data_IF_531019339560
#
_entry.id   IF_531019339560
#
_cell.length_a   1.000
_cell.length_b   1.000
_cell.length_c   1.000
_cell.angle_alpha   90.00
_cell.angle_beta   90.00
_cell.angle_gamma   90.00
#
_symmetry.space_group_name_H-M   'P 1'
#
loop_
_entity.id
_entity.type
_entity.pdbx_description
1 polymer ?
#
# COMPACT_ATOMS: atom_id res chain seq x y z
N UNK A 1 36.85 47.91 63.40
CA UNK A 1 35.64 47.45 62.71
C UNK A 1 35.78 47.25 60.94
N UNK A 2 35.85 46.05 60.82
CA UNK A 2 36.16 45.64 59.42
C UNK A 2 34.90 44.89 59.00
N UNK A 3 34.51 45.31 57.17
CA UNK A 3 33.20 44.56 56.81
C UNK A 3 33.51 43.55 56.24
N UNK A 4 32.91 42.34 56.74
CA UNK A 4 33.23 41.20 55.89
C UNK A 4 32.46 41.43 54.35
N UNK A 5 33.19 41.31 53.14
CA UNK A 5 32.84 40.93 52.03
C UNK A 5 32.38 39.58 51.63
N UNK A 6 30.80 39.27 51.86
CA UNK A 6 30.62 37.97 50.73
C UNK A 6 30.55 37.78 49.45
N UNK A 7 31.12 36.53 48.81
CA UNK A 7 31.53 36.30 47.53
C UNK A 7 30.33 36.00 46.74
N UNK A 8 29.65 36.74 45.58
CA UNK A 8 28.67 36.11 44.54
C UNK A 8 28.66 34.87 44.07
N UNK A 9 28.00 34.14 43.96
CA UNK A 9 27.87 32.99 43.93
C UNK A 9 27.76 33.17 42.34
N UNK A 10 27.91 32.85 41.57
CA UNK A 10 27.84 33.09 39.99
C UNK A 10 26.85 31.20 39.55
N UNK A 11 25.62 31.07 39.42
CA UNK A 11 24.80 30.30 39.21
C UNK A 11 25.45 30.11 37.57
N UNK A 12 26.31 29.11 37.23
CA UNK A 12 26.24 29.03 35.97
C UNK A 12 24.78 28.01 35.63
N UNK A 13 23.68 28.38 34.78
CA UNK A 13 22.78 27.66 33.92
C UNK A 13 23.46 27.03 33.06
N UNK A 14 23.48 25.54 33.09
CA UNK A 14 23.85 24.77 32.00
C UNK A 14 22.61 24.31 31.30
N UNK A 15 22.41 24.97 30.20
CA UNK A 15 21.73 24.89 29.25
C UNK A 15 21.50 23.51 28.67
N UNK A 16 20.63 22.44 29.53
CA UNK A 16 20.94 21.04 28.52
C UNK A 16 19.89 21.75 27.24
N UNK A 17 20.60 21.00 26.13
CA UNK A 17 20.35 21.29 24.92
C UNK A 17 19.37 19.45 24.77
N UNK A 18 18.50 19.74 25.16
CA UNK A 18 17.34 18.85 25.08
C UNK A 18 17.22 18.52 22.97
N UNK A 19 18.32 17.26 22.76
CA UNK A 19 17.79 16.99 21.19
C UNK A 19 16.04 16.31 21.36
N UNK A 20 15.74 17.09 20.53
CA UNK A 20 14.13 16.26 20.21
C UNK A 20 14.55 15.08 19.99
N UNK A 21 14.04 13.97 20.43
CA UNK A 21 14.08 12.63 19.78
C UNK A 21 13.18 12.65 19.03
N UNK A 22 13.65 12.62 17.85
CA UNK A 22 12.78 12.26 16.38
C UNK A 22 11.52 11.63 16.95
N UNK A 23 10.33 11.89 16.70
CA UNK A 23 8.88 10.94 16.62
C UNK A 23 8.96 9.69 15.56
N UNK A 24 8.46 8.53 16.38
CA UNK A 24 8.52 7.44 15.38
C UNK A 24 8.01 8.01 14.15
N UNK A 25 6.96 8.92 14.15
CA UNK A 25 5.98 9.80 12.62
C UNK A 25 6.86 10.13 12.24
N UNK A 26 7.99 11.16 12.53
CA UNK A 26 9.28 11.29 11.41
C UNK A 26 10.22 10.25 10.95
N UNK A 27 10.72 9.44 11.48
CA UNK A 27 11.03 8.42 11.54
C UNK A 27 10.95 7.25 9.54
N UNK A 28 9.82 7.16 9.64
CA UNK A 28 9.50 6.80 8.13
C UNK A 28 9.37 7.63 6.81
N UNK A 29 8.88 8.90 7.26
CA UNK A 29 9.24 10.21 6.15
C UNK A 29 10.52 10.43 5.83
N UNK A 30 11.65 9.43 6.32
CA UNK A 30 13.19 9.60 5.91
C UNK A 30 13.22 9.12 4.26
N UNK A 31 14.17 9.78 3.63
CA UNK A 31 13.99 9.58 1.94
C UNK A 31 15.09 7.94 2.21
N UNK A 32 15.90 7.25 3.32
CA UNK A 32 16.37 6.36 3.47
C UNK A 32 15.16 5.02 3.59
N UNK A 33 14.13 5.44 4.99
CA UNK A 33 13.44 5.06 4.89
C UNK A 33 12.03 4.73 3.90
N UNK A 34 11.63 5.26 3.32
CA UNK A 34 11.17 5.60 2.35
C UNK A 34 11.51 4.49 0.69
N UNK A 35 13.26 4.65 0.66
CA UNK A 35 13.72 3.74 -0.57
C UNK A 35 13.47 2.29 -0.22
N UNK A 36 13.62 2.15 1.44
CA UNK A 36 13.81 0.38 1.86
C UNK A 36 12.29 0.03 1.83
N UNK A 37 11.29 0.54 2.07
CA UNK A 37 9.80 0.35 1.79
C UNK A 37 9.17 0.01 0.99
N UNK A 38 9.99 1.51 -0.32
CA UNK A 38 9.64 0.95 -1.26
C UNK A 38 9.78 -0.43 -2.57
N UNK A 39 11.28 -0.61 -1.75
CA UNK A 39 11.85 -1.93 -2.27
C UNK A 39 10.93 -3.28 -1.49
N UNK A 40 10.95 -3.24 -0.23
CA UNK A 40 10.49 -4.65 0.55
C UNK A 40 9.24 -4.43 -0.19
N UNK A 41 8.05 -3.59 -0.90
CA UNK A 41 6.49 -3.78 -1.11
C UNK A 41 6.44 -3.91 -2.75
N UNK A 42 7.30 -2.94 -3.45
CA UNK A 42 7.08 -2.46 -5.15
C UNK A 42 8.37 -3.92 -5.87
N UNK A 43 9.20 -3.97 -5.36
CA UNK A 43 10.30 -4.99 -5.40
C UNK A 43 9.98 -6.46 -5.38
N UNK A 44 9.67 -7.40 -4.40
CA UNK A 44 9.18 -8.20 -3.95
C UNK A 44 8.02 -9.05 -4.01
N UNK A 45 7.61 -10.18 -3.86
CA UNK A 45 6.56 -11.24 -3.73
C UNK A 45 6.03 -11.76 -2.84
N UNK A 46 5.11 -11.45 -2.14
CA UNK A 46 4.55 -12.01 -1.02
C UNK A 46 4.63 -13.80 -1.14
N UNK A 47 3.87 -14.56 -2.42
CA UNK A 47 3.91 -15.63 -2.64
C UNK A 47 4.94 -15.77 -4.01
N UNK A 48 6.21 -16.31 -3.09
CA UNK A 48 7.31 -16.86 -4.76
C UNK A 48 8.57 -16.46 -4.39
N UNK A 49 9.17 -16.95 -5.19
CA UNK A 49 11.07 -16.66 -5.08
C UNK A 49 11.38 -15.86 -6.43
N UNK A 50 10.82 -15.16 -6.87
CA UNK A 50 11.15 -14.55 -8.39
C UNK A 50 12.64 -13.89 -8.15
N UNK A 51 13.64 -14.77 -8.95
CA UNK A 51 14.79 -13.88 -9.13
C UNK A 51 14.59 -12.95 -9.87
N UNK A 52 15.30 -11.69 -9.69
CA UNK A 52 15.31 -10.58 -10.85
C UNK A 52 14.09 -10.19 -11.00
N UNK A 53 13.32 -9.78 -9.81
CA UNK A 53 12.15 -8.45 -10.07
C UNK A 53 12.11 -7.50 -10.71
N UNK A 54 11.71 -6.95 -11.45
CA UNK A 54 11.18 -6.24 -11.91
C UNK A 54 10.03 -5.21 -11.61
N UNK A 55 10.11 -4.15 -11.32
CA UNK A 55 9.15 -2.84 -10.90
C UNK A 55 8.45 -3.23 -11.86
N UNK A 56 6.80 -3.41 -11.73
CA UNK A 56 5.45 -3.44 -12.68
C UNK A 56 4.50 -2.52 -11.57
N UNK A 57 4.02 -1.64 -13.00
CA UNK A 57 2.76 -0.81 -12.56
C UNK A 57 1.98 -0.91 -13.91
N UNK A 58 0.53 -0.67 -13.66
CA UNK A 58 -0.66 -0.61 -14.79
C UNK A 58 -0.17 0.91 -15.62
N UNK A 59 0.02 0.96 -16.94
CA UNK A 59 0.95 1.91 -18.04
C UNK A 59 -0.66 2.19 -18.70
N UNK A 60 -1.51 1.04 -18.77
CA UNK A 60 -2.40 1.30 -19.36
C UNK A 60 -3.99 1.70 -18.77
N UNK A 61 -4.98 2.34 -19.60
CA UNK A 61 -6.17 2.23 -18.55
C UNK A 61 -6.67 1.11 -17.77
N UNK A 62 -6.97 1.73 -16.44
CA UNK A 62 -7.67 0.35 -15.19
C UNK A 62 -8.97 0.33 -15.61
N UNK A 63 -9.31 -1.16 -15.92
CA UNK A 63 -10.64 -1.80 -15.89
C UNK A 63 -11.24 -2.17 -14.88
N UNK A 64 -11.62 -2.45 -13.70
CA UNK A 64 -12.18 -3.17 -12.65
C UNK A 64 -13.36 -3.86 -13.00
N UNK A 65 -13.53 -4.98 -12.92
CA UNK A 65 -14.52 -5.76 -12.89
C UNK A 65 -15.06 -6.38 -11.56
N UNK A 66 -16.32 -6.14 -10.97
CA UNK A 66 -16.86 -6.51 -9.50
C UNK A 66 -17.94 -7.89 -10.12
N UNK A 67 -17.42 -8.97 -9.67
CA UNK A 67 -18.26 -10.40 -9.58
C UNK A 67 -18.36 -10.73 -8.27
N UNK A 68 -20.24 -10.55 -7.77
CA UNK A 68 -20.48 -10.37 -7.07
C UNK A 68 -21.54 -11.87 -6.46
N UNK A 69 -21.00 -12.62 -5.87
CA UNK A 69 -21.60 -13.65 -5.68
C UNK A 69 -22.50 -13.70 -4.38
N UNK A 70 -21.91 -13.67 -3.19
CA UNK A 70 -22.48 -13.62 -2.13
C UNK A 70 -22.34 -11.90 -1.25
N UNK A 71 -23.33 -12.11 -0.54
CA UNK A 71 -23.48 -10.98 0.51
C UNK A 71 -24.44 -9.96 0.03
N UNK A 72 -23.84 -8.77 0.72
CA UNK A 72 -24.80 -7.51 0.63
C UNK A 72 -24.19 -7.24 -0.59
N UNK A 73 -24.69 -7.19 -2.02
CA UNK A 73 -23.99 -6.60 -3.36
C UNK A 73 -24.20 -4.96 -3.52
N UNK A 74 -24.92 -4.55 -2.81
CA UNK A 74 -25.35 -3.11 -2.81
C UNK A 74 -24.00 -2.28 -2.18
N UNK A 75 -23.78 -2.42 -0.80
CA UNK A 75 -23.22 -2.47 0.37
C UNK A 75 -21.54 -2.99 -0.41
N UNK A 76 -21.25 -4.19 -0.58
CA UNK A 76 -19.89 -4.42 -1.36
C UNK A 76 -19.48 -3.41 -2.97
N UNK A 77 -20.45 -2.96 -3.49
CA UNK A 77 -20.30 -2.50 -4.71
C UNK A 77 -20.04 -1.17 -4.60
N UNK A 78 -20.63 -0.52 -3.37
CA UNK A 78 -20.37 0.94 -2.85
C UNK A 78 -18.34 1.09 -2.27
N UNK A 79 -18.84 -0.26 -1.42
CA UNK A 79 -17.31 -0.13 -0.83
C UNK A 79 -16.48 -0.15 -1.95
N UNK A 80 -16.08 -0.94 -2.92
CA UNK A 80 -15.34 -1.44 -4.59
C UNK A 80 -15.23 0.13 -4.67
N UNK A 81 -16.44 0.89 -5.07
CA UNK A 81 -16.56 2.17 -6.05
C UNK A 81 -15.62 3.22 -4.96
N UNK A 82 -15.76 3.04 -4.29
CA UNK A 82 -15.57 4.17 -3.04
C UNK A 82 -13.68 4.11 -2.71
N UNK A 83 -13.24 2.44 -2.72
CA UNK A 83 -11.77 2.59 -2.73
C UNK A 83 -11.00 2.70 -4.06
N UNK A 84 -11.80 2.25 -5.36
CA UNK A 84 -11.42 2.54 -6.38
C UNK A 84 -11.11 3.80 -7.18
N UNK A 85 -12.10 4.86 -6.81
CA UNK A 85 -11.71 6.26 -6.50
C UNK A 85 -10.69 6.74 -5.49
N UNK A 86 -10.78 6.60 -4.53
CA UNK A 86 -9.82 6.87 -3.57
C UNK A 86 -8.33 6.31 -4.13
N UNK A 87 -8.03 5.24 -4.70
CA UNK A 87 -6.66 4.88 -5.06
C UNK A 87 -6.68 5.71 -6.52
N UNK A 88 -7.63 5.35 -7.54
CA UNK A 88 -7.44 6.41 -8.73
C UNK A 88 -6.82 7.90 -8.23
N UNK A 89 -7.85 8.52 -7.34
CA UNK A 89 -7.06 9.78 -6.65
C UNK A 89 -5.57 10.11 -6.31
N UNK A 90 -5.25 9.16 -5.50
CA UNK A 90 -3.58 8.97 -5.02
C UNK A 90 -2.73 8.50 -6.49
N UNK A 91 -2.91 7.45 -6.98
CA UNK A 91 -2.19 7.17 -8.66
C UNK A 91 -2.08 8.26 -9.28
N UNK A 92 -2.72 9.32 -9.44
CA UNK A 92 -3.56 9.99 -10.96
C UNK A 92 -3.40 9.35 -12.02
N UNK A 93 -4.75 8.00 -11.53
CA UNK A 93 -5.24 7.34 -12.70
C UNK A 93 -6.30 6.70 -12.48
N UNK A 94 -6.99 7.04 -13.58
CA UNK A 94 -8.48 6.64 -13.46
C UNK A 94 -8.98 4.92 -13.23
N UNK A 95 -9.47 4.24 -12.30
CA UNK A 95 -10.03 3.17 -11.98
C UNK A 95 -11.55 3.30 -12.65
N UNK A 96 -11.55 2.62 -13.95
CA UNK A 96 -13.36 2.33 -14.34
C UNK A 96 -13.51 1.10 -13.71
N UNK A 97 -14.92 1.37 -13.02
CA UNK A 97 -15.93 0.23 -12.88
C UNK A 97 -16.73 -0.39 -14.43
N UNK A 98 -16.63 -1.54 -14.62
CA UNK A 98 -16.94 -1.93 -15.82
C UNK A 98 -17.42 -3.46 -16.25
N UNK A 99 -18.51 -3.49 -17.21
CA UNK A 99 -19.00 -4.80 -16.97
C UNK A 99 -17.97 -6.04 -17.89
N UNK A 100 -17.68 -5.10 -18.99
CA UNK A 100 -16.94 -5.94 -19.99
C UNK A 100 -14.83 -5.35 -20.22
N UNK A 101 -14.85 -6.35 -20.63
CA UNK A 101 -13.20 -6.18 -21.27
C UNK A 101 -12.29 -6.14 -20.39
N UNK A 102 -12.55 -6.58 -18.55
CA UNK A 102 -11.79 -6.00 -17.57
C UNK A 102 -10.31 -5.93 -17.97
N UNK A 103 -9.12 -5.33 -17.37
CA UNK A 103 -7.75 -5.86 -16.92
C UNK A 103 -7.76 -6.32 -15.32
N UNK A 104 -8.36 -6.11 -14.35
CA UNK A 104 -8.82 -6.29 -12.94
C UNK A 104 -10.01 -6.61 -12.61
N UNK A 105 -10.11 -8.39 -12.56
CA UNK A 105 -11.48 -8.86 -11.42
C UNK A 105 -11.40 -9.15 -10.32
N UNK A 106 -12.29 -8.13 -9.80
CA UNK A 106 -12.68 -8.36 -8.13
C UNK A 106 -14.22 -9.67 -7.90
N UNK A 107 -13.35 -10.69 -7.57
CA UNK A 107 -14.50 -11.78 -7.33
C UNK A 107 -14.85 -11.87 -5.47
N UNK A 108 -16.00 -11.69 -4.99
CA UNK A 108 -16.51 -11.58 -3.96
C UNK A 108 -17.17 -12.80 -3.65
N UNK A 109 -17.23 -13.87 -2.82
CA UNK A 109 -17.68 -15.32 -2.81
C UNK A 109 -17.62 -15.64 -1.91
N UNK A 110 -17.94 -17.07 -1.42
CA UNK A 110 -17.71 -17.51 -0.16
C UNK A 110 -16.68 -18.20 -0.33
N UNK A 111 -15.98 -18.68 1.16
CA UNK A 111 -14.89 -19.60 1.51
C UNK A 111 -14.82 -20.65 0.98
N UNK A 112 -15.92 -21.70 0.39
CA UNK A 112 -16.06 -22.93 -0.06
C UNK A 112 -15.71 -22.74 -1.28
N UNK A 113 -15.82 -22.10 -2.69
CA UNK A 113 -15.61 -21.61 -3.42
C UNK A 113 -14.41 -20.60 -3.87
N UNK A 114 -13.63 -20.23 -2.99
CA UNK A 114 -12.48 -19.85 -3.18
C UNK A 114 -11.47 -20.36 -3.88
N UNK A 115 -11.29 -21.80 -3.69
CA UNK A 115 -10.26 -22.50 -4.54
C UNK A 115 -10.65 -22.84 -5.89
N UNK A 116 -12.23 -23.29 -6.05
CA UNK A 116 -12.10 -23.28 -7.58
C UNK A 116 -12.54 -21.83 -8.42
N UNK A 117 -12.20 -20.49 -7.31
CA UNK A 117 -12.27 -19.42 -8.43
C UNK A 117 -10.42 -19.32 -8.46
N UNK A 118 -9.83 -19.24 -7.49
CA UNK A 118 -7.96 -19.39 -7.75
C UNK A 118 -7.89 -20.72 -9.24
N UNK A 119 -7.89 -21.48 -9.12
CA UNK A 119 -8.17 -22.45 -10.09
C UNK A 119 -8.13 -21.70 -11.73
N UNK A 120 -9.59 -21.16 -11.65
CA UNK A 120 -9.85 -20.99 -13.08
C UNK A 120 -9.08 -19.81 -13.19
N UNK A 121 -8.64 -18.58 -12.58
CA UNK A 121 -8.65 -17.36 -12.72
C UNK A 121 -6.94 -16.92 -12.54
N UNK A 122 -6.02 -17.86 -11.21
CA UNK A 122 -4.68 -17.57 -11.37
C UNK A 122 -4.04 -18.90 -11.28
N UNK A 123 -4.61 -19.96 -11.76
CA UNK A 123 -3.52 -20.93 -12.11
C UNK A 123 -3.77 -22.25 -11.02
N UNK A 124 -2.55 -23.05 -10.55
CA UNK A 124 -2.28 -24.08 -9.43
C UNK A 124 -0.85 -24.03 -9.51
N UNK A 125 0.12 -23.22 -9.45
CA UNK A 125 1.56 -22.79 -9.11
C UNK A 125 1.55 -23.22 -7.49
N UNK A 126 2.30 -23.18 -6.85
CA UNK A 126 2.86 -23.30 -5.72
C UNK A 126 2.21 -22.28 -4.50
N UNK A 127 2.82 -20.72 -5.62
CA UNK A 127 2.45 -19.26 -4.91
C UNK A 127 0.86 -19.39 -4.91
N UNK A 128 0.38 -19.80 -5.94
CA UNK A 128 -1.82 -19.86 -5.56
C UNK A 128 -1.65 -20.79 -4.73
N UNK A 129 -1.54 -22.06 -4.51
CA UNK A 129 -1.93 -23.57 -3.40
C UNK A 129 -1.10 -22.35 -1.77
N UNK A 130 0.15 -21.84 -1.77
CA UNK A 130 0.10 -21.15 -0.52
C UNK A 130 -0.85 -19.79 -0.43
N UNK A 131 -0.64 -19.16 -0.93
CA UNK A 131 -2.31 -18.47 -0.69
C UNK A 131 -3.06 -18.59 -0.46
N UNK A 132 -3.77 -19.79 -0.88
CA UNK A 132 -5.67 -20.31 -0.67
C UNK A 132 -5.61 -21.25 0.78
N UNK A 133 -3.77 -21.45 1.52
CA UNK A 133 -4.04 -21.90 2.66
C UNK A 133 -3.70 -21.11 3.68
N UNK A 134 -3.12 -20.18 3.21
CA UNK A 134 -2.33 -18.86 4.45
C UNK A 134 -2.99 -17.63 4.37
N UNK A 135 -3.84 -17.08 2.93
CA UNK A 135 -4.07 -16.09 3.39
C UNK A 135 -5.88 -15.77 3.22
N UNK A 136 -6.47 -15.10 3.70
CA UNK A 136 -7.67 -14.56 4.22
C UNK A 136 -8.06 -14.11 3.15
N UNK A 137 -7.40 -13.69 1.94
CA UNK A 137 -7.98 -12.90 0.84
C UNK A 137 -7.07 -13.16 0.13
N UNK A 138 -6.59 -13.14 -1.12
CA UNK A 138 -6.10 -13.10 -1.70
C UNK A 138 -5.75 -12.53 -3.23
N UNK A 139 -4.93 -11.37 -4.34
CA UNK A 139 -4.96 -11.36 -5.14
C UNK A 139 -3.54 -11.82 -6.24
N UNK A 140 -3.53 -11.82 -7.38
CA UNK A 140 -2.68 -12.18 -8.20
C UNK A 140 -3.18 -11.29 -9.96
N UNK A 141 -1.24 -10.75 -10.41
CA UNK A 141 -1.47 -10.28 -11.45
C UNK A 141 -0.34 -10.73 -12.53
N UNK A 142 -0.81 -10.53 -13.73
CA UNK A 142 0.38 -11.01 -14.81
C UNK A 142 0.48 -9.38 -15.87
N UNK A 143 1.88 -9.78 -16.18
CA UNK A 143 2.93 -8.60 -16.85
C UNK A 143 2.86 -9.14 -18.10
N UNK A 144 2.83 -8.09 -19.14
CA UNK A 144 3.38 -8.50 -20.66
C UNK A 144 4.32 -8.49 -20.54
N UNK A 145 5.04 -8.48 -22.03
CA UNK A 145 6.52 -8.44 -22.26
C UNK A 145 7.58 -7.26 -21.70
N UNK A 146 7.06 -6.11 -21.79
CA UNK A 146 7.94 -4.71 -21.16
C UNK A 146 7.83 -5.06 -19.48
N UNK A 147 7.20 -5.82 -18.74
CA UNK A 147 6.57 -5.83 -17.60
C UNK A 147 5.39 -4.75 -17.10
N UNK A 148 4.79 -4.41 -17.92
CA UNK A 148 3.75 -3.59 -17.40
C UNK A 148 2.18 -4.23 -17.13
N UNK A 149 1.80 -4.37 -15.86
CA UNK A 149 0.21 -5.36 -15.59
C UNK A 149 -0.56 -5.19 -16.60
N UNK A 150 -1.02 -6.43 -16.59
CA UNK A 150 -1.93 -6.78 -17.83
C UNK A 150 -3.38 -7.01 -17.20
N UNK A 151 -3.35 -7.78 -16.47
CA UNK A 151 -4.23 -8.33 -15.82
C UNK A 151 -4.35 -8.67 -14.33
N UNK A 152 -4.91 -8.57 -13.31
CA UNK A 152 -4.93 -8.86 -11.91
C UNK A 152 -6.20 -9.80 -11.57
N UNK A 153 -6.27 -10.32 -10.32
CA UNK A 153 -7.26 -10.97 -10.10
C UNK A 153 -7.38 -11.03 -8.59
N UNK A 154 -8.42 -10.56 -7.87
CA UNK A 154 -8.78 -10.22 -6.22
C UNK A 154 -9.93 -11.44 -6.23
N UNK A 155 -9.40 -11.93 -4.70
CA UNK A 155 -10.44 -12.93 -4.53
C UNK A 155 -10.75 -12.78 -3.07
N UNK A 156 -12.14 -12.41 -2.32
CA UNK A 156 -12.41 -12.07 -1.39
C UNK A 156 -13.42 -13.12 -0.48
N UNK A 157 -13.14 -13.86 0.23
CA UNK A 157 -14.20 -15.10 0.49
C UNK A 157 -15.56 -14.21 1.73
N UNK A 158 -16.06 -14.08 1.34
CA UNK A 158 -17.18 -12.44 1.96
C UNK A 158 -17.79 -13.18 3.06
N UNK A 159 -17.91 -14.27 3.56
CA UNK A 159 -18.54 -15.30 4.56
C UNK A 159 -17.13 -15.17 5.69
N UNK A 160 -16.49 -15.38 5.54
CA UNK A 160 -14.88 -15.93 6.03
C UNK A 160 -14.40 -14.51 6.40
N UNK A 161 -14.40 -13.51 5.63
CA UNK A 161 -13.80 -12.40 6.19
C UNK A 161 -14.26 -11.58 7.25
N UNK A 162 -16.07 -11.56 6.44
CA UNK A 162 -16.63 -11.16 7.88
C UNK A 162 -17.15 -11.43 8.87
N UNK A 163 -16.63 -12.30 9.41
CA UNK A 163 -16.61 -13.66 10.36
C UNK A 163 -15.25 -13.42 11.05
N UNK A 164 -14.36 -13.31 10.54
CA UNK A 164 -12.58 -12.59 10.93
C UNK A 164 -12.63 -10.73 11.49
N UNK A 165 -14.01 -10.34 10.48
CA UNK A 165 -14.02 -8.65 11.28
C UNK A 165 -12.96 -7.84 9.75
N UNK A 166 -12.94 -8.56 8.81
CA UNK A 166 -11.47 -8.16 7.92
C UNK A 166 -11.87 -8.27 6.91
N UNK A 167 -13.28 -7.94 6.22
CA UNK A 167 -13.72 -7.85 4.90
C UNK A 167 -13.17 -6.37 4.27
N UNK A 168 -13.30 -4.87 5.10
CA UNK A 168 -12.68 -4.04 4.53
C UNK A 168 -11.21 -4.15 4.36
N UNK A 169 -10.67 -4.67 5.13
CA UNK A 169 -9.16 -4.90 5.38
C UNK A 169 -9.06 -5.55 4.00
N UNK A 170 -9.47 -6.93 3.49
CA UNK A 170 -9.47 -7.48 2.46
C UNK A 170 -9.54 -6.61 1.12
N UNK A 171 -10.42 -5.41 0.67
CA UNK A 171 -10.91 -4.56 -0.31
C UNK A 171 -9.72 -3.64 -0.56
N UNK A 172 -9.06 -3.17 0.69
CA UNK A 172 -8.59 -2.06 0.61
C UNK A 172 -7.03 -2.39 0.24
N UNK A 173 -6.44 -3.76 1.32
CA UNK A 173 -4.98 -4.10 0.69
C UNK A 173 -4.92 -5.05 -0.53
N UNK A 174 -5.73 -5.47 -0.80
CA UNK A 174 -5.66 -6.36 -2.32
C UNK A 174 -6.03 -5.63 -3.54
N UNK A 175 -7.00 -4.31 -3.02
CA UNK A 175 -6.57 -3.56 -4.15
C UNK A 175 -5.90 -2.72 -4.34
N UNK A 176 -4.89 -2.33 -3.06
CA UNK A 176 -3.54 -1.77 -3.26
C UNK A 176 -2.45 -2.35 -3.66
N UNK A 177 -2.61 -4.28 -3.21
CA UNK A 177 -1.54 -4.77 -3.70
C UNK A 177 -1.56 -4.28 -5.24
N UNK A 178 -2.81 -4.70 -6.37
CA UNK A 178 -2.75 -5.06 -7.60
C UNK A 178 -2.52 -3.44 -8.14
N UNK A 179 -2.27 -2.64 -7.47
CA UNK A 179 -1.90 -1.09 -8.13
C UNK A 179 -0.54 -0.92 -8.45
N UNK A 180 0.74 -2.61 -7.71
CA UNK A 180 2.29 -2.56 -8.33
C UNK A 180 2.91 -2.21 -6.96
N UNK A 181 2.28 -2.82 -5.97
CA UNK A 181 2.64 -3.01 -4.20
C UNK A 181 2.55 -4.12 -3.81
N UNK A 182 2.89 -5.28 -4.27
CA UNK A 182 2.43 -6.96 -4.11
C UNK A 182 3.25 -7.31 -3.22
N UNK A 183 3.97 -7.36 -2.22
CA UNK A 183 4.20 -8.13 -1.35
C UNK A 183 4.06 -6.83 -0.20
N UNK A 184 3.83 -8.18 1.35
CA UNK A 184 3.91 -7.86 2.69
C UNK A 184 5.13 -7.82 3.17
N UNK A 185 5.51 -7.13 4.48
CA UNK A 185 6.76 -6.86 5.15
C UNK A 185 6.62 -6.50 6.33
N UNK A 186 6.71 -7.17 7.55
CA UNK A 186 6.93 -6.96 8.97
C UNK A 186 8.28 -5.38 9.15
N UNK A 187 9.05 -5.13 8.21
CA UNK A 187 9.53 -4.13 8.08
C UNK A 187 9.17 -3.09 7.61
N UNK A 188 8.09 -2.75 6.83
CA UNK A 188 7.45 -1.64 6.84
C UNK A 188 6.06 -1.19 8.00
N UNK A 189 6.25 -0.27 8.20
CA UNK A 189 5.53 0.30 9.46
C UNK A 189 5.37 1.91 9.53
N UNK A 190 4.36 2.76 9.88
CA UNK A 190 3.05 2.26 9.57
C UNK A 190 2.46 1.58 8.18
N UNK A 191 1.71 0.64 8.11
CA UNK A 191 1.84 -0.12 6.50
C UNK A 191 0.37 -0.97 6.44
N UNK A 192 -0.63 -0.93 5.77
CA UNK A 192 -1.53 -1.96 5.75
C UNK A 192 -0.72 -3.27 4.87
N UNK A 193 0.44 -2.84 4.65
CA UNK A 193 1.40 -4.09 3.92
C UNK A 193 2.31 -4.35 5.11
N UNK A 194 1.91 -4.77 6.24
CA UNK A 194 2.18 -4.99 7.56
C UNK A 194 1.56 -6.10 8.59
N UNK A 195 1.17 -7.13 8.30
CA UNK A 195 0.46 -8.12 9.10
C UNK A 195 0.39 -7.53 10.38
N UNK A 196 1.49 -7.63 11.26
CA UNK A 196 1.84 -6.85 12.45
C UNK A 196 1.20 -5.86 12.74
N UNK A 197 0.50 -5.06 11.76
CA UNK A 197 -0.61 -3.46 12.43
C UNK A 197 -1.19 -3.78 12.43
N UNK A 198 -2.24 -2.54 13.20
CA UNK A 198 -3.76 -2.57 13.57
C UNK A 198 -4.24 -1.82 12.43
N UNK A 199 -3.41 -1.65 11.24
CA UNK A 199 -4.05 -0.46 10.23
C UNK A 199 -4.75 -1.35 9.61
N UNK A 200 -5.96 -1.06 8.93
CA UNK A 200 -6.90 -1.35 8.63
C UNK A 200 -7.08 -0.74 7.06
N UNK A 201 -6.72 0.91 6.92
CA UNK A 201 -6.74 1.32 6.24
C UNK A 201 -5.26 2.08 5.73
N UNK A 202 -5.59 2.85 4.56
CA UNK A 202 -4.24 3.27 4.17
C UNK A 202 -3.80 4.17 5.25
N UNK A 203 -2.26 4.04 4.88
CA UNK A 203 -1.55 5.33 6.12
C UNK A 203 -0.79 6.12 5.13
N UNK A 204 0.05 7.63 5.57
CA UNK A 204 0.66 8.17 4.86
C UNK A 204 1.89 7.72 4.69
N UNK A 205 2.48 6.58 4.73
CA UNK A 205 3.36 5.77 4.75
C UNK A 205 3.15 5.04 2.79
N UNK A 206 1.63 4.22 3.35
CA UNK A 206 1.25 3.51 1.52
C UNK A 206 0.48 4.63 0.70
N UNK A 207 0.41 5.53 1.18
CA UNK A 207 0.26 7.03 0.24
C UNK A 207 1.61 7.49 -0.41
N UNK A 208 2.19 7.26 0.20
CA UNK A 208 3.92 7.87 -0.68
C UNK A 208 4.03 6.59 -1.22
N UNK A 209 4.06 5.61 -0.67
CA UNK A 209 4.78 4.12 -2.09
C UNK A 209 3.81 4.37 -3.08
N UNK A 210 2.44 4.66 -2.83
CA UNK A 210 1.47 4.44 -4.12
C UNK A 210 2.35 6.00 -5.03
N UNK A 211 2.53 6.93 -4.63
CA UNK A 211 2.86 8.35 -4.80
C UNK A 211 4.38 8.06 -5.71
N UNK A 212 5.01 7.45 -5.09
CA UNK A 212 6.34 6.93 -5.78
C UNK A 212 6.43 6.01 -6.79
N UNK A 213 5.30 4.90 -6.57
CA UNK A 213 4.91 3.88 -7.76
C UNK A 213 4.37 4.44 -9.11
N UNK A 214 3.98 5.74 -8.98
CA UNK A 214 2.96 6.12 -9.99
C UNK A 214 4.15 7.08 -10.54
N UNK A 215 5.12 7.59 -10.13
CA UNK A 215 5.82 8.86 -9.90
C UNK A 215 6.51 8.55 -12.12
N UNK A 216 6.62 9.94 -12.27
CA UNK A 216 6.98 9.60 -13.89
C UNK A 216 8.64 9.50 -13.94
N UNK A 217 9.29 9.35 -12.90
CA UNK A 217 10.82 9.13 -12.78
C UNK A 217 10.54 7.39 -12.89
N UNK A 218 9.85 6.77 -12.38
CA UNK A 218 9.83 5.23 -12.59
C UNK A 218 8.98 4.26 -13.56
N UNK A 219 9.38 3.43 -14.21
CA UNK A 219 8.93 2.72 -15.26
C UNK A 219 8.41 1.45 -15.03
N UNK A 220 7.30 1.16 -15.28
CA UNK A 220 7.69 -0.36 -15.97
C UNK A 220 8.57 -1.49 -16.18
N UNK A 221 9.25 -2.54 -15.91
CA UNK A 221 10.19 -3.17 -16.87
C UNK A 221 11.57 -2.32 -16.26
N UNK A 222 11.66 -1.42 -14.86
CA UNK A 222 13.05 -1.49 -14.30
C UNK A 222 13.41 -2.29 -13.50
N UNK A 223 14.73 -2.04 -13.55
CA UNK A 223 15.79 -3.58 -12.76
C UNK A 223 15.63 -2.72 -11.10
N UNK A 224 15.83 -3.25 -10.33
CA UNK A 224 16.14 -2.32 -9.16
C UNK A 224 17.33 -1.70 -8.97
N UNK A 225 18.29 -1.84 -9.75
CA UNK A 225 19.07 -0.64 -9.99
C UNK A 225 18.80 0.48 -10.41
N UNK A 226 17.82 0.43 -11.24
CA UNK A 226 17.10 1.43 -12.24
C UNK A 226 16.12 2.50 -11.58
N UNK A 227 15.34 1.66 -10.73
CA UNK A 227 14.57 1.98 -9.65
C UNK A 227 15.28 2.58 -8.82
N UNK A 228 16.74 2.40 -7.88
CA UNK A 228 17.18 2.46 -7.22
C UNK A 228 18.03 4.21 -7.65
N UNK A 229 18.31 4.19 -9.20
CA UNK A 229 18.80 5.58 -9.11
C UNK A 229 17.41 6.43 -9.58
N UNK A 230 16.85 6.12 -9.49
CA UNK A 230 15.31 6.98 -9.79
C UNK A 230 14.53 7.58 -8.82
N UNK A 231 14.13 6.87 -7.53
CA UNK A 231 13.71 6.92 -6.31
C UNK A 231 14.32 8.73 -5.85
N UNK A 232 15.55 9.00 -5.57
CA UNK A 232 16.03 10.07 -5.42
C UNK A 232 14.76 11.46 -5.96
N UNK A 233 15.26 11.31 -7.48
CA UNK A 233 14.10 12.27 -8.29
C UNK A 233 12.61 12.29 -7.84
N UNK A 234 12.27 11.34 -7.63
CA UNK A 234 10.89 11.07 -7.06
C UNK A 234 10.74 11.83 -5.29
N UNK A 235 11.39 10.88 -4.98
CA UNK A 235 11.18 11.69 -3.52
C UNK A 235 11.50 13.09 -3.43
N UNK A 236 12.54 13.87 -4.34
CA UNK A 236 12.75 15.09 -4.24
C UNK A 236 11.48 15.84 -4.47
N UNK A 237 10.98 15.25 -5.68
CA UNK A 237 9.66 16.19 -6.33
C UNK A 237 8.36 15.86 -5.26
N UNK A 238 8.44 14.60 -4.61
CA UNK A 238 7.28 14.38 -3.73
C UNK A 238 7.26 15.33 -2.05
N UNK A 239 8.36 15.55 -2.09
CA UNK A 239 9.03 16.64 -0.80
C UNK A 239 8.94 18.01 -1.44
N UNK A 240 8.92 18.81 -2.52
CA UNK A 240 8.85 19.87 -3.15
C UNK A 240 7.36 20.10 -2.89
N UNK A 241 6.50 18.91 -3.62
CA UNK A 241 5.06 19.27 -3.49
C UNK A 241 4.62 19.04 -2.12
N UNK A 242 5.19 18.80 -1.18
CA UNK A 242 4.51 18.89 -0.01
C UNK A 242 3.72 17.17 0.50
N UNK A 243 4.16 16.41 -0.73
CA UNK A 243 3.17 15.04 -0.38
C UNK A 243 3.77 14.42 0.74
N UNK A 244 4.88 14.25 1.26
CA UNK A 244 5.98 13.43 2.09
C UNK A 244 5.06 14.37 3.10
N UNK A 245 5.36 15.72 3.36
CA UNK A 245 4.75 16.38 4.94
C UNK A 245 3.90 16.23 4.96
N UNK A 246 2.85 16.08 3.92
CA UNK A 246 1.32 15.95 4.38
C UNK A 246 0.11 14.42 4.01
N UNK A 247 1.42 13.66 3.99
CA UNK A 247 0.74 12.25 3.51
C UNK A 247 -0.25 11.81 4.43
N UNK A 248 0.12 11.62 5.82
CA UNK A 248 -1.26 11.21 6.79
C UNK A 248 -2.76 12.35 6.22
N UNK A 249 -2.48 13.51 6.19
CA UNK A 249 -3.85 14.25 5.56
C UNK A 249 -4.12 13.82 4.33
N UNK A 250 -3.27 13.51 3.24
CA UNK A 250 -3.82 13.80 1.91
C UNK A 250 -4.13 12.21 1.55
N UNK A 251 -3.87 11.17 2.31
CA UNK A 251 -4.26 9.90 2.38
C UNK A 251 -5.78 9.80 2.95
N UNK A 252 -6.46 10.76 3.95
CA UNK A 252 -7.73 10.55 4.29
C UNK A 252 -8.73 11.23 2.49
N UNK A 253 -8.41 12.06 1.92
CA UNK A 253 -9.07 12.52 1.25
C UNK A 253 -9.68 11.44 0.19
N UNK A 254 -11.46 11.48 0.36
CA UNK A 254 -12.54 10.90 -0.38
C UNK A 254 -11.83 9.12 0.21
N UNK A 255 -11.18 8.96 1.58
CA UNK A 255 -10.75 7.52 1.61
C UNK A 255 -11.99 6.91 2.27
N UNK A 256 -11.58 5.30 1.82
CA UNK A 256 -12.85 4.34 2.38
C UNK A 256 -13.22 4.39 3.71
N UNK A 257 -11.39 4.91 4.72
CA UNK A 257 -11.76 5.27 6.11
C UNK A 257 -12.98 6.40 6.62
N UNK A 258 -12.85 7.54 5.97
CA UNK A 258 -13.43 8.47 6.03
C UNK A 258 -15.14 8.35 5.28
N UNK A 259 -15.36 7.69 4.30
CA UNK A 259 -16.63 6.84 3.94
C UNK A 259 -17.30 6.07 5.12
N UNK A 260 -16.68 5.33 5.76
CA UNK A 260 -17.35 4.55 7.25
C UNK A 260 -17.37 5.16 8.38
N UNK A 261 -17.32 6.30 8.58
CA UNK A 261 -17.66 6.80 9.06
C UNK A 261 -16.08 6.98 10.67
N UNK A 262 -14.92 6.21 10.23
CA UNK A 262 -14.08 6.15 10.91
C UNK A 262 -12.82 6.42 11.29
#
# INVERSE_FOLDING_TARGET
MTPLRRPLARWLMAALLLNPSLSAAERWQSDAYLTASFFEIAMKREYGHEQNVRFSRWEQPIRLKLVNEFGDKALQSEVVRVQSQHLAGIIGRPIALVSERPNITLIMTERAKMASWAKRTMGQDASVKTALKEGLCMANFTTNTRREMARATIIIPVDYSRAKGRFLDCVVEELTQVMGLPNDSDKVFPSIFNDNSIDSFPTGLDYVLLKLAYHPALQAGMTASEVRAALPIALKALRASGDIAQADQRVQVNSLKRWAGL
#
